data_IF_804785993508
#
_entry.id   IF_804785993508
#
_cell.length_a   1.000
_cell.length_b   1.000
_cell.length_c   1.000
_cell.angle_alpha   90.00
_cell.angle_beta   90.00
_cell.angle_gamma   90.00
#
_symmetry.space_group_name_H-M   'P 1'
#
loop_
_entity.id
_entity.type
_entity.pdbx_description
1 polymer ?
#
# COMPACT_ATOMS: atom_id res chain seq x y z
N UNK A 1 0.77 -13.89 -14.17
CA UNK A 1 0.09 -13.97 -13.74
C UNK A 1 -0.30 -12.66 -12.42
N UNK A 2 -1.82 -12.64 -12.63
CA UNK A 2 -2.48 -11.01 -11.90
C UNK A 2 -2.23 -10.64 -10.36
N UNK A 3 -1.37 -10.00 -9.76
CA UNK A 3 -1.70 -9.80 -8.40
C UNK A 3 -2.47 -10.51 -7.40
N UNK A 4 -3.56 -10.45 -7.76
CA UNK A 4 -5.05 -11.16 -6.83
C UNK A 4 -4.59 -12.44 -7.31
N UNK A 5 -4.31 -13.12 -8.23
CA UNK A 5 -4.48 -14.02 -8.65
C UNK A 5 -3.03 -15.06 -8.25
N UNK A 6 -2.03 -14.33 -8.07
CA UNK A 6 -1.10 -15.12 -7.46
C UNK A 6 -1.08 -15.20 -5.84
N UNK A 7 -1.54 -14.04 -4.99
CA UNK A 7 -1.66 -14.21 -4.22
C UNK A 7 -2.95 -15.06 -3.33
N UNK A 8 -3.94 -15.03 -4.35
CA UNK A 8 -5.06 -15.93 -4.07
C UNK A 8 -4.16 -18.38 -4.38
N UNK A 9 -3.23 -18.41 -5.72
CA UNK A 9 -2.91 -19.23 -5.87
C UNK A 9 -1.40 -19.86 -4.20
N UNK A 10 -1.00 -18.55 -4.08
CA UNK A 10 -0.48 -18.50 -2.66
C UNK A 10 -1.26 -19.38 -1.57
N UNK A 11 -2.10 -18.74 -1.12
CA UNK A 11 -3.10 -18.61 -0.59
C UNK A 11 -3.27 -20.63 -0.36
N UNK A 12 -3.76 -20.89 -1.74
CA UNK A 12 -4.48 -22.43 -1.95
C UNK A 12 -3.39 -23.28 -1.58
N UNK A 13 -2.21 -22.82 -2.03
CA UNK A 13 -0.58 -23.45 -1.62
C UNK A 13 -0.57 -23.80 -0.14
N UNK A 14 -1.01 -22.32 0.55
CA UNK A 14 -0.75 -22.53 1.61
C UNK A 14 -1.64 -23.43 2.94
N UNK A 15 -2.85 -23.28 2.22
CA UNK A 15 -3.90 -23.86 3.28
C UNK A 15 -3.87 -25.53 2.63
N UNK A 16 -3.80 -25.86 1.63
CA UNK A 16 -4.07 -26.90 1.10
C UNK A 16 -2.44 -28.14 1.76
N UNK A 17 -1.25 -27.37 1.27
CA UNK A 17 -0.28 -27.86 1.97
C UNK A 17 0.21 -28.10 3.33
N UNK A 18 -1.18 -27.89 3.71
CA UNK A 18 -0.88 -27.47 6.01
C UNK A 18 -0.09 -26.97 6.47
N UNK A 19 0.46 -25.93 5.61
CA UNK A 19 1.79 -25.48 5.79
C UNK A 19 1.62 -24.67 7.96
N UNK A 20 0.60 -24.13 7.82
CA UNK A 20 0.32 -23.32 9.09
C UNK A 20 0.39 -24.39 10.22
N UNK A 21 -0.29 -25.68 10.10
CA UNK A 21 -0.31 -26.80 10.93
C UNK A 21 0.89 -27.33 11.12
N UNK A 22 1.53 -27.51 9.92
CA UNK A 22 2.89 -28.16 10.08
C UNK A 22 3.71 -26.82 10.77
N UNK A 23 4.19 -25.81 10.41
CA UNK A 23 4.82 -24.76 11.28
C UNK A 23 4.33 -24.73 13.06
N UNK A 24 3.42 -24.70 12.75
CA UNK A 24 2.88 -24.79 14.61
C UNK A 24 3.32 -25.84 15.53
N UNK A 25 3.28 -26.81 14.84
CA UNK A 25 3.89 -28.43 15.74
C UNK A 25 5.14 -28.17 15.88
N UNK A 26 5.80 -28.18 14.85
CA UNK A 26 7.71 -27.68 14.96
C UNK A 26 7.85 -26.40 15.86
N UNK A 27 7.33 -25.29 15.83
CA UNK A 27 7.51 -24.40 16.70
C UNK A 27 7.07 -24.63 18.17
N UNK A 28 5.71 -25.20 18.09
CA UNK A 28 5.88 -25.67 19.81
C UNK A 28 6.59 -26.90 20.33
N UNK A 29 7.47 -27.79 19.36
CA UNK A 29 8.32 -28.96 19.80
C UNK A 29 10.25 -27.99 19.93
N UNK A 30 10.01 -26.65 19.23
CA UNK A 30 11.31 -26.03 19.86
C UNK A 30 10.89 -25.14 21.02
N UNK A 31 9.99 -24.71 21.12
CA UNK A 31 9.91 -23.98 22.45
C UNK A 31 11.44 -24.13 23.61
N UNK A 32 12.01 -23.45 24.33
CA UNK A 32 12.75 -23.94 24.77
C UNK A 32 11.94 -24.13 25.83
N UNK A 33 11.85 -25.31 26.75
CA UNK A 33 11.18 -26.08 27.89
C UNK A 33 12.54 -26.41 28.90
N UNK A 34 11.99 -26.14 30.06
CA UNK A 34 12.85 -26.74 30.83
C UNK A 34 13.46 -28.66 31.22
N UNK A 35 14.82 -28.46 31.42
CA UNK A 35 15.08 -30.02 31.51
C UNK A 35 14.97 -30.76 29.97
N UNK A 36 14.87 -30.40 28.81
CA UNK A 36 15.16 -30.96 27.53
C UNK A 36 14.23 -31.81 27.50
N UNK A 37 12.74 -31.56 27.80
CA UNK A 37 11.75 -32.42 27.56
C UNK A 37 11.67 -32.80 25.91
N UNK A 38 11.08 -34.24 26.27
CA UNK A 38 10.31 -35.14 25.17
C UNK A 38 9.36 -34.43 24.34
N UNK A 39 9.09 -33.72 23.08
CA UNK A 39 8.28 -33.08 22.23
C UNK A 39 7.59 -34.74 21.38
N UNK A 40 6.39 -34.48 21.48
CA UNK A 40 5.42 -35.28 20.55
C UNK A 40 5.75 -34.89 18.64
N UNK A 41 6.36 -35.34 18.11
CA UNK A 41 6.69 -34.52 16.34
C UNK A 41 5.63 -35.81 16.19
N UNK A 42 5.58 -36.86 16.12
CA UNK A 42 5.01 -37.90 15.48
C UNK A 42 3.01 -37.33 15.22
N UNK A 43 3.01 -36.31 15.91
CA UNK A 43 1.39 -35.40 15.41
C UNK A 43 1.59 -34.51 14.22
N UNK A 44 2.80 -34.56 13.61
CA UNK A 44 2.70 -34.08 11.90
C UNK A 44 2.69 -35.54 10.87
N UNK A 45 2.93 -36.33 11.56
CA UNK A 45 2.96 -37.82 10.59
C UNK A 45 1.57 -37.79 9.68
N UNK A 46 0.59 -37.74 10.10
CA UNK A 46 -0.85 -37.62 9.61
C UNK A 46 -0.91 -36.50 8.68
N UNK A 47 -0.33 -35.38 9.35
CA UNK A 47 -0.91 -34.11 8.38
C UNK A 47 0.15 -34.40 7.01
N UNK A 48 1.18 -34.83 7.17
CA UNK A 48 2.47 -35.24 6.15
C UNK A 48 1.55 -35.82 4.73
N UNK A 49 0.75 -36.89 5.20
CA UNK A 49 0.17 -37.53 4.09
C UNK A 49 -1.14 -36.39 3.42
N UNK A 50 -1.56 -35.59 3.95
CA UNK A 50 -2.70 -35.03 3.42
C UNK A 50 -1.93 -33.91 2.93
N UNK A 51 -1.05 -33.63 3.52
CA UNK A 51 0.18 -32.49 2.30
C UNK A 51 1.03 -32.68 1.08
N UNK A 52 0.97 -34.48 1.38
CA UNK A 52 1.42 -34.70 -0.13
C UNK A 52 0.30 -35.20 -0.44
N UNK A 53 -0.82 -35.74 -0.55
CA UNK A 53 -1.86 -36.14 -1.53
C UNK A 53 -2.42 -34.38 -1.91
N UNK A 54 -2.67 -33.69 -1.42
CA UNK A 54 -2.44 -32.22 -2.36
C UNK A 54 -1.44 -31.61 -2.85
N UNK A 55 -0.29 -31.94 -2.56
CA UNK A 55 0.76 -31.84 -3.57
C UNK A 55 0.51 -32.30 -4.85
N UNK A 56 0.38 -33.28 -4.81
CA UNK A 56 0.48 -34.59 -5.87
C UNK A 56 -1.15 -33.68 -6.95
N UNK A 57 -2.06 -33.78 -6.41
CA UNK A 57 -3.54 -32.90 -6.61
C UNK A 57 -2.87 -31.54 -7.76
N UNK A 58 -2.47 -30.79 -6.96
CA UNK A 58 -1.92 -29.41 -7.43
C UNK A 58 -0.72 -29.15 -8.65
N UNK A 59 0.23 -30.43 -8.27
CA UNK A 59 0.99 -30.34 -9.84
C UNK A 59 0.32 -31.10 -11.19
N UNK A 60 -0.89 -31.15 -11.22
CA UNK A 60 -1.73 -31.50 -12.37
C UNK A 60 -2.48 -29.99 -12.98
N UNK A 61 -2.65 -29.08 -12.00
CA UNK A 61 -2.54 -27.50 -12.53
C UNK A 61 -1.29 -26.79 -12.94
N UNK A 62 -1.78 -26.81 -14.43
CA UNK A 62 -0.26 -25.80 -14.85
C UNK A 62 -0.06 -24.60 -14.12
N UNK A 63 -0.73 -23.71 -13.24
CA UNK A 63 -0.48 -22.75 -12.74
C UNK A 63 0.01 -22.56 -11.19
N UNK A 64 -0.41 -23.53 -10.65
CA UNK A 64 0.00 -24.31 -9.33
C UNK A 64 1.48 -24.56 -9.52
N UNK A 65 1.68 -26.31 -10.38
CA UNK A 65 2.95 -26.69 -10.87
C UNK A 65 3.58 -25.83 -10.96
N UNK A 66 3.79 -24.63 -12.04
CA UNK A 66 4.68 -23.41 -12.11
C UNK A 66 4.74 -22.76 -10.73
N UNK A 67 4.20 -22.79 -9.56
CA UNK A 67 5.05 -22.11 -8.64
C UNK A 67 5.36 -23.10 -7.89
N UNK A 68 4.76 -24.76 -7.63
CA UNK A 68 5.69 -25.39 -7.04
C UNK A 68 7.24 -25.19 -7.04
N UNK A 69 7.19 -25.73 -8.41
CA UNK A 69 8.08 -25.52 -9.49
C UNK A 69 9.24 -24.70 -8.37
N UNK A 70 9.01 -23.56 -8.70
CA UNK A 70 9.41 -22.21 -8.64
C UNK A 70 10.05 -22.29 -7.16
N UNK A 71 9.26 -22.97 -6.28
CA UNK A 71 9.36 -23.02 -4.49
C UNK A 71 10.14 -24.00 -4.22
N UNK A 72 10.43 -24.66 -5.28
CA UNK A 72 11.37 -25.81 -5.01
C UNK A 72 10.92 -27.21 -4.42
N UNK A 73 9.31 -27.22 -4.51
CA UNK A 73 9.11 -28.23 -3.63
C UNK A 73 8.92 -29.54 -4.22
N UNK A 74 9.45 -29.98 -5.05
CA UNK A 74 9.64 -31.51 -5.39
C UNK A 74 11.05 -31.87 -4.59
N UNK A 75 11.86 -31.69 -4.54
CA UNK A 75 13.12 -31.97 -3.65
C UNK A 75 12.60 -32.62 -2.38
N UNK A 76 11.28 -31.27 -1.19
CA UNK A 76 10.44 -31.36 -0.07
C UNK A 76 9.54 -32.71 0.10
N UNK A 77 9.05 -32.74 -0.96
CA UNK A 77 7.96 -33.54 -1.47
C UNK A 77 8.13 -35.16 -1.61
N UNK A 78 9.65 -35.31 -2.05
CA UNK A 78 10.17 -36.93 -2.95
C UNK A 78 10.05 -37.84 -1.73
N UNK A 79 9.69 -38.94 -2.08
CA UNK A 79 9.51 -40.10 -1.24
C UNK A 79 9.87 -40.37 -0.46
N UNK A 80 11.70 -40.23 -0.89
CA UNK A 80 12.62 -40.71 0.42
C UNK A 80 12.79 -39.74 1.19
N UNK A 81 12.00 -38.25 0.93
CA UNK A 81 12.35 -37.36 1.98
C UNK A 81 11.05 -37.82 3.16
N UNK A 82 10.22 -38.10 2.47
CA UNK A 82 8.58 -38.45 3.38
C UNK A 82 8.65 -39.43 3.82
N UNK A 83 9.58 -40.44 3.54
CA UNK A 83 9.63 -42.09 4.51
C UNK A 83 10.95 -41.48 5.67
N UNK A 84 11.94 -40.57 5.34
CA UNK A 84 12.58 -39.61 6.02
C UNK A 84 12.03 -39.39 7.07
N UNK A 85 10.94 -38.49 7.18
CA UNK A 85 10.31 -37.77 8.38
C UNK A 85 9.52 -38.66 8.53
N UNK A 86 8.43 -39.48 8.25
CA UNK A 86 8.32 -40.54 9.20
C UNK A 86 8.57 -41.75 10.09
N UNK A 87 10.30 -41.86 10.02
CA UNK A 87 11.09 -42.13 10.96
C UNK A 87 11.49 -41.81 12.03
N UNK A 88 11.69 -39.58 11.99
CA UNK A 88 12.32 -39.29 12.44
C UNK A 88 11.42 -38.12 13.31
N UNK A 89 9.86 -38.01 12.89
CA UNK A 89 8.53 -36.92 13.58
C UNK A 89 8.19 -38.40 14.28
N UNK A 90 9.30 -38.42 15.62
CA UNK A 90 8.95 -39.11 16.43
C UNK A 90 8.49 -38.57 18.16
N UNK A 91 8.69 -39.20 19.12
CA UNK A 91 8.59 -38.27 20.46
C UNK A 91 9.93 -38.13 21.06
N UNK A 92 10.73 -37.35 20.73
CA UNK A 92 11.99 -36.89 21.09
C UNK A 92 12.28 -35.58 21.44
N UNK A 93 13.64 -35.61 21.97
CA UNK A 93 14.16 -33.81 22.00
C UNK A 93 14.20 -33.22 21.02
N UNK A 94 14.17 -31.92 20.76
CA UNK A 94 13.79 -31.09 20.00
C UNK A 94 15.50 -30.95 18.79
N UNK A 95 16.59 -30.92 19.78
CA UNK A 95 18.00 -31.10 19.15
C UNK A 95 17.55 -32.35 18.09
N UNK A 96 17.47 -33.35 18.53
CA UNK A 96 17.28 -34.55 17.32
C UNK A 96 16.36 -34.12 16.15
N UNK A 97 15.54 -33.49 16.41
CA UNK A 97 14.67 -33.04 15.21
C UNK A 97 15.48 -31.47 14.45
N UNK A 98 15.86 -31.33 14.97
CA UNK A 98 17.17 -29.46 14.81
C UNK A 98 17.85 -30.29 14.22
N UNK A 99 18.95 -31.34 14.15
CA UNK A 99 19.81 -31.75 13.72
C UNK A 99 19.84 -32.90 12.48
N UNK A 100 18.59 -32.93 12.01
CA UNK A 100 17.97 -33.62 10.55
C UNK A 100 18.09 -32.35 9.88
N UNK A 101 18.86 -32.75 8.66
CA UNK A 101 18.79 -31.80 7.31
C UNK A 101 16.76 -31.90 6.89
N UNK A 102 16.91 -32.87 6.52
CA UNK A 102 15.34 -33.64 5.83
C UNK A 102 13.76 -32.61 6.91
N UNK A 103 14.03 -32.71 8.02
CA UNK A 103 13.38 -31.92 9.01
C UNK A 103 13.02 -30.40 8.91
N UNK A 104 14.30 -30.24 9.36
CA UNK A 104 15.01 -28.71 8.94
C UNK A 104 14.13 -28.32 7.62
N UNK A 105 15.06 -28.66 6.85
CA UNK A 105 14.39 -28.11 5.75
C UNK A 105 12.99 -28.36 5.00
N UNK A 106 12.23 -29.74 5.01
CA UNK A 106 10.87 -29.24 5.21
C UNK A 106 9.83 -28.57 6.11
N UNK A 107 10.51 -28.17 7.62
CA UNK A 107 10.02 -26.84 8.11
C UNK A 107 10.34 -25.64 7.66
N UNK A 108 11.78 -25.45 7.07
CA UNK A 108 11.57 -24.16 6.72
C UNK A 108 11.26 -23.56 5.13
N UNK A 109 10.69 -24.57 5.06
CA UNK A 109 10.12 -24.61 3.18
C UNK A 109 8.27 -24.50 4.02
N UNK A 110 7.66 -24.78 4.70
CA UNK A 110 6.22 -24.10 5.36
C UNK A 110 6.43 -22.95 5.50
N UNK A 111 7.36 -22.88 6.18
CA UNK A 111 7.29 -21.39 7.72
C UNK A 111 7.79 -20.49 6.32
N UNK A 112 8.95 -20.87 4.82
CA UNK A 112 8.91 -19.76 3.94
C UNK A 112 7.53 -19.12 2.90
N UNK A 113 6.42 -20.83 2.57
CA UNK A 113 5.88 -20.47 2.24
C UNK A 113 4.47 -19.27 2.69
N UNK A 114 4.15 -19.98 4.18
CA UNK A 114 3.31 -19.35 4.98
C UNK A 114 3.60 -17.65 5.15
N UNK A 115 5.37 -17.49 5.35
CA UNK A 115 5.47 -15.84 5.58
C UNK A 115 4.81 -15.42 4.09
N UNK A 116 5.66 -15.85 2.93
CA UNK A 116 5.51 -15.72 1.56
C UNK A 116 4.49 -15.23 1.56
N UNK A 117 3.19 -15.53 1.95
CA UNK A 117 2.06 -15.65 1.62
C UNK A 117 1.16 -14.24 2.48
N UNK A 118 1.48 -14.19 3.67
CA UNK A 118 1.24 -13.08 4.49
C UNK A 118 1.72 -12.09 4.46
N UNK A 119 2.79 -12.17 3.73
CA UNK A 119 4.00 -10.56 3.42
C UNK A 119 3.42 -10.21 2.03
N UNK A 120 3.10 -11.32 1.16
CA UNK A 120 2.45 -10.87 -0.52
C UNK A 120 1.06 -10.61 0.02
N UNK A 121 0.07 -11.18 0.59
CA UNK A 121 -1.39 -10.14 1.01
C UNK A 121 -1.38 -9.23 1.20
N UNK A 122 -0.43 -8.84 2.50
CA UNK A 122 -0.14 -7.54 3.22
C UNK A 122 0.27 -6.75 2.15
N UNK A 123 1.34 -7.00 1.24
CA UNK A 123 1.72 -5.81 0.25
C UNK A 123 0.68 -5.41 -0.99
N UNK A 124 0.21 -7.04 -1.70
CA UNK A 124 0.00 -6.84 -2.95
C UNK A 124 -1.26 -6.65 -2.95
N UNK A 125 -2.27 -7.19 -1.52
CA UNK A 125 -3.68 -6.83 -1.07
C UNK A 125 -3.71 -5.98 -0.42
N UNK A 126 -3.22 -4.98 -0.31
CA UNK A 126 -3.53 -3.50 0.47
C UNK A 126 -4.84 -3.62 0.40
N UNK A 127 -5.99 -3.86 1.38
CA UNK A 127 -7.11 -2.76 1.52
C UNK A 127 -7.71 -1.92 1.44
N UNK A 128 -6.29 -0.85 1.36
CA UNK A 128 -6.41 0.41 1.31
C UNK A 128 -6.57 0.99 -0.54
N UNK A 129 -6.36 0.05 -1.33
CA UNK A 129 -5.67 0.08 -2.92
C UNK A 129 -7.11 -0.36 -3.29
N UNK A 130 -7.72 -1.26 -2.71
CA UNK A 130 -9.20 -2.20 -3.43
C UNK A 130 -10.16 -2.17 -2.73
N UNK A 131 -10.42 -0.66 -2.03
CA UNK A 131 -11.85 -0.36 -1.28
C UNK A 131 -12.37 0.72 -2.10
N UNK A 132 -13.00 0.57 -2.65
CA UNK A 132 -14.20 1.64 -3.21
C UNK A 132 -13.62 3.24 -2.46
N UNK A 133 -13.41 4.15 -3.43
CA UNK A 133 -13.36 5.43 -2.70
C UNK A 133 -14.18 5.97 -2.56
N UNK A 134 -15.25 6.12 -2.37
CA UNK A 134 -16.21 6.53 -1.26
C UNK A 134 -16.07 5.89 0.03
N UNK A 135 -15.76 4.30 0.21
CA UNK A 135 -15.80 4.11 1.65
C UNK A 135 -14.62 3.71 2.15
N UNK A 136 -13.48 4.47 1.16
CA UNK A 136 -12.25 4.33 1.93
C UNK A 136 -12.13 6.00 2.68
N UNK A 137 -12.90 7.05 1.84
CA UNK A 137 -12.96 8.40 2.47
C UNK A 137 -13.72 8.42 3.40
N UNK A 138 -15.22 7.12 4.05
CA UNK A 138 -15.51 7.50 4.80
C UNK A 138 -14.84 7.18 6.05
N UNK A 139 -13.61 6.43 5.88
CA UNK A 139 -12.56 6.02 6.86
C UNK A 139 -11.18 6.60 7.17
N UNK A 140 -11.29 8.14 5.89
CA UNK A 140 -10.45 9.19 6.61
C UNK A 140 -9.13 8.38 5.62
N UNK A 141 -9.36 7.75 4.71
CA UNK A 141 -8.11 7.45 4.01
C UNK A 141 -8.39 7.81 2.47
N UNK A 142 -7.15 8.72 2.13
CA UNK A 142 -7.11 8.73 0.29
C UNK A 142 -6.23 8.59 -0.06
N UNK A 143 -6.25 8.15 -1.50
CA UNK A 143 -4.95 7.31 -2.02
C UNK A 143 -4.59 8.26 -3.10
N UNK A 144 -3.37 8.74 -3.24
CA UNK A 144 -2.39 9.70 -3.72
C UNK A 144 -1.93 8.92 -5.12
N UNK A 145 -1.71 9.24 -6.35
CA UNK A 145 -0.62 8.46 -7.23
C UNK A 145 -0.17 9.70 -7.61
N UNK A 146 1.00 9.23 -7.58
CA UNK A 146 2.02 10.41 -8.71
C UNK A 146 2.98 9.76 -9.76
N UNK A 147 2.40 10.54 -10.79
CA UNK A 147 2.56 10.09 -12.54
C UNK A 147 4.13 9.76 -12.44
N UNK A 148 5.12 9.21 -12.99
CA UNK A 148 6.31 8.89 -13.40
C UNK A 148 6.60 9.14 -14.34
N UNK A 149 7.58 10.13 -15.37
CA UNK A 149 7.55 9.87 -16.72
C UNK A 149 9.49 9.84 -16.06
N UNK A 150 9.66 8.38 -16.63
CA UNK A 150 11.20 7.95 -16.37
C UNK A 150 11.76 6.90 -15.62
N UNK A 151 12.70 6.81 -15.27
CA UNK A 151 13.66 5.84 -14.34
C UNK A 151 13.24 5.86 -12.56
N UNK A 152 12.06 6.60 -12.31
CA UNK A 152 11.63 6.34 -11.08
C UNK A 152 11.77 7.83 -10.67
N UNK A 153 11.42 7.97 -9.13
CA UNK A 153 11.61 9.45 -8.93
C UNK A 153 13.04 9.18 -8.00
N UNK A 154 13.52 10.49 -7.54
CA UNK A 154 14.16 10.51 -6.83
C UNK A 154 14.13 10.64 -5.06
N UNK A 155 14.83 10.43 -4.53
CA UNK A 155 14.72 10.15 -2.85
C UNK A 155 14.23 11.98 -2.43
N UNK A 156 14.98 12.95 -3.24
CA UNK A 156 14.73 14.15 -2.84
C UNK A 156 13.40 14.54 -2.80
N UNK A 157 12.67 14.04 -4.18
CA UNK A 157 11.44 14.16 -4.69
C UNK A 157 10.34 13.67 -3.75
N UNK A 158 10.46 12.68 -3.13
CA UNK A 158 9.88 12.18 -2.18
C UNK A 158 9.49 12.78 -0.90
N UNK A 159 10.76 13.47 -0.31
CA UNK A 159 10.52 14.36 0.77
C UNK A 159 9.96 15.37 0.54
N UNK A 160 9.90 16.06 -0.52
CA UNK A 160 8.84 17.04 -1.37
C UNK A 160 7.93 16.62 -0.87
N UNK A 161 7.15 15.78 -1.50
CA UNK A 161 6.04 15.31 -2.01
C UNK A 161 5.37 15.35 -0.39
N UNK A 162 6.25 14.19 0.13
CA UNK A 162 5.47 13.83 1.95
C UNK A 162 5.44 14.90 2.93
N UNK A 163 6.46 16.52 2.65
CA UNK A 163 6.66 17.09 3.15
C UNK A 163 5.34 18.24 3.16
N UNK A 164 4.91 18.52 1.52
CA UNK A 164 4.05 18.95 1.19
C UNK A 164 2.52 18.45 1.65
N UNK A 165 2.33 17.22 1.43
CA UNK A 165 1.08 16.21 2.12
C UNK A 165 1.01 16.72 3.57
N UNK A 166 1.93 16.74 4.51
CA UNK A 166 1.86 16.80 5.52
C UNK A 166 1.72 18.02 6.50
N UNK A 167 2.11 19.24 5.25
CA UNK A 167 1.84 20.23 6.18
C UNK A 167 0.28 20.77 5.32
N UNK A 168 -0.41 20.17 4.25
CA UNK A 168 -1.75 20.43 3.93
C UNK A 168 -2.36 19.76 5.03
N UNK A 169 -2.16 18.83 5.24
CA UNK A 169 -2.77 17.63 6.64
C UNK A 169 -2.70 18.75 7.38
N UNK A 170 -1.93 19.11 8.01
CA UNK A 170 -1.91 19.80 9.41
C UNK A 170 -2.82 21.29 9.29
N UNK A 171 -2.65 21.87 8.37
CA UNK A 171 -3.29 23.07 8.19
C UNK A 171 -4.97 22.41 7.98
N UNK A 172 -5.31 21.92 7.35
CA UNK A 172 -6.94 21.09 7.36
C UNK A 172 -7.02 20.21 8.37
N UNK A 173 -6.20 19.98 9.49
CA UNK A 173 -6.36 19.50 10.19
C UNK A 173 -6.86 20.59 11.66
N UNK A 174 -6.30 21.53 11.86
CA UNK A 174 -6.24 22.98 12.38
C UNK A 174 -7.79 23.38 12.04
N UNK A 175 -7.91 24.14 10.40
CA UNK A 175 -8.95 24.06 10.25
C UNK A 175 -10.92 23.79 10.70
N UNK A 176 -10.56 22.25 10.75
CA UNK A 176 -11.59 21.58 10.71
C UNK A 176 -11.73 20.95 12.10
N UNK A 177 -10.69 21.40 12.94
CA UNK A 177 -10.46 21.17 14.38
C UNK A 177 -10.52 19.85 14.69
N UNK A 178 -10.03 18.73 14.01
CA UNK A 178 -9.60 17.61 14.32
C UNK A 178 -8.49 17.37 15.22
N UNK A 179 -9.00 16.61 16.66
CA UNK A 179 -8.00 17.09 17.43
C UNK A 179 -7.07 15.55 17.77
N UNK A 180 -6.90 14.94 17.23
CA UNK A 180 -6.72 13.51 17.62
C UNK A 180 -6.18 12.20 17.07
N UNK A 181 -5.99 12.25 15.84
CA UNK A 181 -5.47 11.33 15.08
C UNK A 181 -4.50 12.05 13.91
N UNK A 182 -3.26 11.38 14.60
CA UNK A 182 -1.86 11.73 13.77
C UNK A 182 -2.06 11.00 12.09
N UNK A 183 -2.16 12.21 11.10
CA UNK A 183 -1.50 11.73 9.81
C UNK A 183 -0.70 11.01 9.89
N UNK A 184 -0.97 9.51 8.84
CA UNK A 184 -0.03 8.86 8.66
C UNK A 184 0.11 8.37 6.84
N UNK A 185 1.24 8.44 6.55
CA UNK A 185 1.43 8.81 5.32
C UNK A 185 2.17 7.47 4.92
N UNK A 186 1.23 6.66 4.03
CA UNK A 186 2.40 5.10 3.69
C UNK A 186 2.53 4.78 2.50
N UNK A 187 3.25 4.37 2.17
CA UNK A 187 3.77 4.14 0.60
C UNK A 187 2.90 3.14 0.16
N UNK A 188 2.16 2.64 -0.46
CA UNK A 188 1.45 1.78 -1.13
C UNK A 188 2.08 0.74 -2.23
N UNK A 189 2.52 1.20 -3.21
CA UNK A 189 2.90 0.45 -4.36
C UNK A 189 3.93 1.39 -4.97
N UNK A 190 5.41 0.92 -5.77
CA UNK A 190 6.16 1.44 -6.18
C UNK A 190 6.25 0.58 -8.18
N UNK A 191 5.30 0.66 -8.67
CA UNK A 191 4.97 0.32 -10.29
C UNK A 191 5.17 1.39 -10.91
N UNK A 192 4.89 1.08 -12.35
CA UNK A 192 5.45 2.67 -12.95
C UNK A 192 5.30 3.74 -12.40
N UNK A 193 3.65 4.06 -12.15
CA UNK A 193 3.52 4.85 -10.95
C UNK A 193 3.58 4.43 -9.49
N UNK A 194 3.66 5.83 -8.64
CA UNK A 194 3.89 5.57 -7.43
C UNK A 194 2.41 5.32 -5.86
N UNK A 195 1.87 5.28 -5.64
CA UNK A 195 0.89 5.10 -4.87
C UNK A 195 1.36 5.33 -3.43
N UNK A 196 0.57 6.47 -2.91
CA UNK A 196 0.50 6.94 -1.49
C UNK A 196 -0.71 6.71 -1.04
N UNK A 197 -0.49 6.26 0.18
CA UNK A 197 -2.23 6.15 1.02
C UNK A 197 -1.93 7.30 1.94
N UNK A 198 -2.30 8.08 1.99
CA UNK A 198 -2.56 9.16 3.38
C UNK A 198 -4.10 8.90 3.98
N UNK A 199 -3.44 8.58 5.17
CA UNK A 199 -4.94 8.38 6.61
C UNK A 199 -4.61 9.24 7.57
N UNK A 200 -6.20 10.05 7.44
CA UNK A 200 -5.87 11.67 7.96
C UNK A 200 -7.62 11.17 9.05
N UNK A 201 -8.00 12.31 9.38
CA UNK A 201 -9.55 12.34 10.13
C UNK A 201 -10.15 12.60 8.82
N UNK A 202 -11.85 12.27 9.15
CA UNK A 202 -12.59 12.02 7.91
C UNK A 202 -12.55 13.31 7.26
N UNK A 203 -13.34 14.43 7.80
CA UNK A 203 -13.00 15.82 6.99
C UNK A 203 -12.05 16.15 6.73
N UNK A 204 -11.19 15.82 7.33
CA UNK A 204 -9.50 15.87 6.80
C UNK A 204 -9.28 15.58 5.15
N UNK A 205 -9.50 14.72 5.06
CA UNK A 205 -9.31 13.90 4.01
C UNK A 205 -9.93 14.30 2.97
N UNK A 206 -11.56 14.23 3.22
CA UNK A 206 -12.38 15.44 2.18
C UNK A 206 -12.19 16.18 1.72
N UNK A 207 -11.51 17.16 2.82
CA UNK A 207 -11.50 18.81 2.20
C UNK A 207 -10.16 18.42 1.22
N UNK A 208 -8.96 17.67 1.77
CA UNK A 208 -8.34 17.25 1.21
C UNK A 208 -8.28 16.90 -0.75
N UNK A 209 -9.47 15.97 -0.40
CA UNK A 209 -9.30 15.92 -1.96
C UNK A 209 -10.53 16.69 -2.40
N UNK A 210 -11.50 17.86 -1.43
CA UNK A 210 -12.26 18.59 -2.48
C UNK A 210 -11.46 19.64 -3.00
N UNK A 211 -9.95 19.97 -2.72
CA UNK A 211 -9.38 21.14 -2.72
C UNK A 211 -8.18 20.96 -4.34
N UNK A 212 -7.65 19.22 -3.81
CA UNK A 212 -7.37 18.77 -5.55
C UNK A 212 -8.54 18.63 -6.71
N UNK A 213 -9.80 18.45 -6.55
CA UNK A 213 -10.82 18.49 -7.54
C UNK A 213 -10.99 19.88 -8.18
N UNK A 214 -11.00 20.67 -7.07
CA UNK A 214 -11.33 22.09 -7.27
C UNK A 214 -10.08 22.72 -8.77
N UNK A 215 -9.22 22.70 -7.58
CA UNK A 215 -7.81 22.84 -8.98
C UNK A 215 -7.90 21.76 -10.08
N UNK A 216 -8.30 20.88 -10.12
CA UNK A 216 -7.98 19.93 -11.09
C UNK A 216 -9.11 20.66 -12.11
N UNK A 217 -10.44 20.33 -11.44
CA UNK A 217 -11.65 20.54 -12.51
C UNK A 217 -11.33 22.28 -13.33
N UNK A 218 -10.47 23.06 -12.54
CA UNK A 218 -10.31 24.16 -12.77
C UNK A 218 -8.92 24.49 -14.01
N UNK A 219 -8.38 23.41 -13.80
CA UNK A 219 -7.17 23.54 -15.05
C UNK A 219 -7.49 22.40 -15.71
N UNK A 220 -8.81 21.86 -16.10
CA UNK A 220 -9.36 21.06 -17.45
C UNK A 220 -10.23 21.87 -18.02
N UNK A 221 -11.01 23.14 -17.24
CA UNK A 221 -12.08 23.71 -17.81
C UNK A 221 -11.50 25.11 -18.43
N UNK A 222 -10.00 25.12 -18.30
CA UNK A 222 -9.87 26.01 -18.86
C UNK A 222 -9.41 26.34 -20.14
N UNK A 223 -9.87 25.66 -20.97
CA UNK A 223 -9.58 26.32 -22.30
C UNK A 223 -10.50 27.49 -22.50
N UNK A 224 -10.09 28.30 -22.00
CA UNK A 224 -11.31 29.59 -21.76
C UNK A 224 -11.23 31.03 -20.99
N UNK A 225 -10.23 31.11 -20.26
CA UNK A 225 -10.14 32.26 -19.82
C UNK A 225 -8.95 32.55 -19.34
N UNK A 226 -8.78 34.11 -19.29
CA UNK A 226 -7.27 34.45 -19.58
C UNK A 226 -6.91 34.92 -17.48
N UNK A 227 -5.63 34.39 -17.83
CA UNK A 227 -4.77 34.26 -16.73
C UNK A 227 -3.91 34.86 -15.12
N UNK A 228 -4.61 36.03 -15.19
CA UNK A 228 -4.39 37.55 -13.87
C UNK A 228 -5.70 37.07 -13.47
N UNK A 229 -7.08 37.25 -13.86
CA UNK A 229 -7.99 36.88 -12.79
C UNK A 229 -8.35 35.12 -12.50
N UNK A 230 -7.62 34.55 -13.21
CA UNK A 230 -7.67 33.04 -12.64
C UNK A 230 -7.09 32.60 -11.27
N UNK A 231 -5.89 33.30 -11.11
CA UNK A 231 -5.73 33.00 -9.72
C UNK A 231 -6.26 33.57 -8.53
N UNK A 232 -6.69 34.79 -8.80
CA UNK A 232 -8.01 35.41 -7.81
C UNK A 232 -9.27 34.73 -7.74
N UNK A 233 -9.66 34.39 -8.78
CA UNK A 233 -11.48 33.57 -8.78
C UNK A 233 -10.92 32.14 -8.77
N UNK A 234 -9.68 31.09 -8.71
CA UNK A 234 -9.35 30.21 -8.14
C UNK A 234 -9.46 29.84 -6.86
N UNK A 235 -8.67 30.87 -6.53
CA UNK A 235 -8.76 31.21 -4.92
C UNK A 235 -10.38 32.01 -3.69
N UNK A 236 -10.93 32.52 -4.92
CA UNK A 236 -12.58 32.86 -4.52
C UNK A 236 -13.42 31.69 -4.38
N UNK A 237 -13.06 30.83 -5.29
CA UNK A 237 -14.18 29.40 -5.66
C UNK A 237 -13.98 27.91 -4.68
N UNK A 238 -12.24 28.05 -3.78
CA UNK A 238 -12.00 27.19 -2.62
C UNK A 238 -12.80 27.04 -1.59
N UNK A 239 -13.69 25.41 -1.30
CA UNK A 239 -14.54 25.57 -0.07
C UNK A 239 -13.89 25.55 0.54
N UNK A 240 -12.41 25.65 1.07
CA UNK A 240 -11.91 25.22 2.10
C UNK A 240 -11.33 27.01 2.74
N UNK A 241 -11.53 28.25 1.48
CA UNK A 241 -11.11 29.01 2.18
C UNK A 241 -12.91 30.17 2.45
N UNK A 242 -13.98 29.32 2.34
CA UNK A 242 -15.23 29.68 2.70
C UNK A 242 -15.35 29.02 4.25
N UNK A 243 -14.57 27.97 4.55
CA UNK A 243 -14.65 27.70 6.01
C UNK A 243 -13.25 28.03 6.63
N UNK A 244 -12.02 28.78 6.09
CA UNK A 244 -11.17 29.53 6.48
C UNK A 244 -11.85 30.85 7.25
N UNK A 245 -12.53 31.55 6.20
CA UNK A 245 -13.20 32.90 6.86
C UNK A 245 -14.35 32.78 7.55
N UNK A 246 -15.18 31.86 7.92
CA UNK A 246 -16.60 31.62 8.52
C UNK A 246 -15.40 31.30 10.15
N UNK A 247 -14.26 30.37 9.95
CA UNK A 247 -13.67 30.10 11.49
C UNK A 247 -12.70 31.32 11.72
N UNK A 248 -12.06 32.60 11.10
CA UNK A 248 -11.89 34.08 11.63
C UNK A 248 -12.66 35.04 11.97
N UNK A 249 -14.22 34.76 11.04
CA UNK A 249 -15.30 35.67 11.61
C UNK A 249 -16.11 35.06 12.69
N UNK A 250 -15.86 33.74 12.76
CA UNK A 250 -16.00 33.03 14.45
C UNK A 250 -15.13 33.10 15.56
N UNK A 251 -13.93 34.01 15.37
CA UNK A 251 -12.93 34.09 16.21
C UNK A 251 -11.93 32.96 17.00
N UNK A 252 -12.41 31.74 16.18
CA UNK A 252 -11.42 30.20 16.38
C UNK A 252 -9.94 30.60 15.85
N UNK A 253 -9.88 30.95 14.90
CA UNK A 253 -8.35 31.29 14.39
C UNK A 253 -8.56 33.02 13.91
N UNK A 254 -6.97 33.57 13.97
CA UNK A 254 -6.74 34.70 14.06
C UNK A 254 -6.61 35.15 12.38
N UNK A 255 -6.95 36.21 11.93
CA UNK A 255 -6.79 37.03 10.76
C UNK A 255 -5.86 36.54 10.05
N UNK A 256 -4.52 36.84 10.61
CA UNK A 256 -3.20 36.79 10.36
C UNK A 256 -3.17 35.06 10.13
N UNK A 257 -3.60 34.10 10.94
CA UNK A 257 -3.39 32.79 10.73
C UNK A 257 -3.82 32.28 8.89
N UNK A 258 -5.27 32.89 9.41
CA UNK A 258 -6.58 32.49 8.28
C UNK A 258 -5.37 32.89 6.81
N UNK A 259 -4.97 34.07 6.50
CA UNK A 259 -4.20 34.67 5.47
C UNK A 259 -2.72 33.49 5.64
N UNK A 260 -2.70 33.08 6.24
CA UNK A 260 -1.15 31.72 6.55
C UNK A 260 -2.04 30.56 6.13
N UNK A 261 -2.76 30.11 6.51
CA UNK A 261 -3.58 28.75 6.10
C UNK A 261 -3.44 28.85 4.71
N UNK A 262 -4.35 30.09 4.42
CA UNK A 262 -5.08 29.86 2.91
C UNK A 262 -3.70 30.13 1.86
N UNK A 263 -2.66 30.55 2.37
CA UNK A 263 -1.51 30.94 1.54
C UNK A 263 -0.64 29.29 1.52
N UNK A 264 -0.96 28.52 2.28
CA UNK A 264 -0.05 27.65 2.46
C UNK A 264 -0.97 26.31 1.75
N UNK A 265 -2.05 26.17 1.64
CA UNK A 265 -3.07 25.33 1.36
C UNK A 265 -2.62 25.40 -0.23
N UNK A 266 -2.70 27.00 -0.73
CA UNK A 266 -2.71 27.12 -1.82
C UNK A 266 -1.26 26.64 -3.11
N UNK A 267 -0.35 27.40 -2.09
CA UNK A 267 0.80 26.54 -2.61
C UNK A 267 1.61 25.48 -2.71
N UNK A 268 1.47 24.83 -1.42
CA UNK A 268 1.49 22.96 -0.99
C UNK A 268 0.68 22.45 -2.31
N UNK A 269 -0.38 23.05 -2.18
CA UNK A 269 -1.63 21.91 -4.01
C UNK A 269 -1.14 22.33 -5.28
N UNK A 270 0.02 23.76 -5.51
CA UNK A 270 0.35 23.84 -6.45
C UNK A 270 1.40 22.91 -6.55
N UNK A 271 2.43 22.58 -6.32
CA UNK A 271 3.74 21.80 -5.61
C UNK A 271 3.53 20.79 -6.03
N UNK A 272 2.29 20.05 -5.51
CA UNK A 272 1.92 18.83 -5.49
C UNK A 272 1.69 18.44 -6.87
N UNK A 273 0.35 19.03 -7.59
CA UNK A 273 -0.01 18.76 -8.97
C UNK A 273 1.38 19.27 -9.71
N UNK A 274 2.26 20.18 -9.73
CA UNK A 274 3.38 20.45 -10.47
C UNK A 274 4.34 19.15 -10.68
N UNK A 275 4.29 18.34 -9.74
CA UNK A 275 5.02 17.56 -9.19
C UNK A 275 4.09 16.04 -9.56
N UNK A 276 2.97 16.43 -10.18
CA UNK A 276 2.05 15.05 -10.65
C UNK A 276 1.64 14.17 -9.94
N UNK A 277 1.15 14.72 -8.64
CA UNK A 277 0.82 13.92 -7.23
C UNK A 277 -0.53 14.38 -7.36
N UNK A 278 -1.93 13.36 -7.67
CA UNK A 278 -3.23 13.56 -7.43
C UNK A 278 -3.92 12.54 -6.73
N UNK A 279 -4.93 12.65 -6.18
CA UNK A 279 -5.81 11.28 -5.70
C UNK A 279 -6.23 10.56 -7.02
N UNK A 280 -5.61 9.49 -6.58
CA UNK A 280 -5.73 7.99 -7.30
C UNK A 280 -7.44 8.72 -8.58
N UNK A 281 -8.44 8.85 -8.16
CA UNK A 281 -9.79 9.27 -8.66
C UNK A 281 -9.71 9.64 -9.78
N UNK A 282 -9.02 10.96 -9.83
CA UNK A 282 -9.01 12.21 -10.59
C UNK A 282 -7.83 11.39 -11.85
N UNK A 283 -6.87 10.75 -11.25
CA UNK A 283 -6.02 10.59 -12.34
C UNK A 283 -6.85 9.39 -13.18
N UNK A 284 -7.57 8.61 -12.35
CA UNK A 284 -8.08 7.32 -12.81
C UNK A 284 -9.08 7.92 -14.71
N UNK A 285 -10.06 9.36 -14.22
CA UNK A 285 -11.11 10.07 -14.83
C UNK A 285 -10.07 10.30 -16.23
N UNK A 286 -8.51 10.20 -16.06
CA UNK A 286 -7.95 10.98 -17.19
C UNK A 286 -7.41 10.41 -18.66
N UNK A 287 -8.29 8.91 -18.40
CA UNK A 287 -8.06 8.09 -19.38
C UNK A 287 -9.22 8.39 -20.62
N UNK A 288 -9.73 9.14 -20.24
CA UNK A 288 -10.77 9.10 -21.79
C UNK A 288 -10.12 10.63 -22.43
N UNK A 289 -9.48 11.53 -21.98
CA UNK A 289 -8.90 12.54 -22.95
C UNK A 289 -7.43 12.95 -22.65
N UNK A 290 -6.58 12.84 -23.58
CA UNK A 290 -5.49 13.04 -24.09
C UNK A 290 -4.56 14.43 -22.82
N UNK A 291 -4.17 13.62 -21.53
CA UNK A 291 -3.55 14.69 -20.91
C UNK A 291 -2.38 15.16 -21.01
N UNK A 292 -1.68 13.69 -21.66
CA UNK A 292 -0.29 14.20 -21.55
C UNK A 292 0.03 15.36 -22.14
N UNK A 293 -1.13 16.26 -23.21
CA UNK A 293 -0.49 17.19 -23.63
C UNK A 293 -1.05 18.57 -22.99
N UNK A 294 -1.80 18.66 -22.07
CA UNK A 294 -2.63 19.33 -21.09
C UNK A 294 -1.38 19.40 -19.90
N UNK A 295 -0.87 18.75 -19.52
CA UNK A 295 -0.02 18.53 -18.03
C UNK A 295 1.52 19.54 -18.73
N UNK A 296 1.61 18.82 -20.06
CA UNK A 296 2.86 19.60 -20.55
C UNK A 296 2.76 21.41 -21.24
N UNK A 297 1.53 21.08 -21.71
CA UNK A 297 1.17 22.62 -21.31
C UNK A 297 1.25 23.81 -20.61
N UNK A 298 0.90 23.23 -19.03
CA UNK A 298 1.09 23.76 -18.29
C UNK A 298 2.39 24.60 -17.74
N UNK A 299 3.78 23.17 -17.75
CA UNK A 299 4.69 23.40 -17.46
C UNK A 299 5.21 24.42 -18.82
N UNK A 300 5.18 24.03 -19.67
CA UNK A 300 6.41 25.34 -20.92
C UNK A 300 5.08 26.61 -20.75
N UNK A 301 3.87 26.96 -20.14
CA UNK A 301 3.80 28.13 -19.76
C UNK A 301 3.99 28.88 -18.39
N UNK A 302 4.76 28.03 -17.37
CA UNK A 302 5.29 28.58 -16.25
C UNK A 302 6.61 28.96 -16.78
N UNK A 303 7.62 28.59 -17.74
CA UNK A 303 8.72 28.81 -17.99
C UNK A 303 8.81 30.09 -18.79
N UNK A 304 7.26 30.91 -19.63
CA UNK A 304 6.94 32.02 -20.18
C UNK A 304 6.49 33.08 -19.41
N UNK A 305 6.32 32.58 -18.53
CA UNK A 305 5.95 33.70 -17.07
C UNK A 305 7.09 34.19 -16.50
N UNK A 306 7.84 33.70 -16.77
CA UNK A 306 9.22 33.53 -16.05
C UNK A 306 10.70 34.42 -16.61
N UNK A 307 10.23 34.54 -17.94
CA UNK A 307 10.84 34.60 -19.19
C UNK A 307 10.05 36.20 -19.11
N UNK A 308 10.54 37.67 -18.61
CA UNK A 308 10.59 38.59 -19.06
C UNK A 308 11.03 39.62 -17.58
N UNK A 309 12.76 39.67 -17.63
CA UNK A 309 13.20 40.82 -17.25
C UNK A 309 14.54 41.14 -17.60
#
# INVERSE_FOLDING_TARGET
MQKVEFVKNLEQLTIGLKSQEIVKLFEAGFKPMPNNPIYNFQLINPILFLSKSFYDQMSQYSELKNMLDVLGSATIYSEGNLANLTSILKPVPAVQVAGNEVAIKFFAFHKALLNTWVLSKNILLNELLNEPFDEALEKGVLVFQIIIEGEGLETEQYIKIFSALNDLTEVLGKIFAESEQKSELILLDSGSDTNLGLKAGIETAKSLFLVFKEVWDFIVNRKFYNVQQVNKALLDSLTVRAQIKEKVDSGVITEEEGQTYAHIVKTRTDELIVMKVLPKELAGMTNVFSNKKLISEYQDFKRIGTGNN
#
